data_IF_757443438245
#
_entry.id   IF_757443438245
#
_cell.length_a   1.000
_cell.length_b   1.000
_cell.length_c   1.000
_cell.angle_alpha   90.00
_cell.angle_beta   90.00
_cell.angle_gamma   90.00
#
_symmetry.space_group_name_H-M   'P 1'
#
loop_
_entity.id
_entity.type
_entity.pdbx_description
1 polymer ?
#
# COMPACT_ATOMS: atom_id res chain seq x y z
N UNK A 1 7.36 13.25 -34.71
CA UNK A 1 7.05 11.91 -33.64
C UNK A 1 6.28 12.27 -32.62
N UNK A 2 5.16 11.51 -32.82
CA UNK A 2 4.12 12.17 -31.47
C UNK A 2 4.56 11.62 -30.14
N UNK A 3 5.01 12.49 -29.11
CA UNK A 3 4.97 12.05 -27.91
C UNK A 3 3.29 11.31 -27.11
N UNK A 4 3.13 9.91 -27.47
CA UNK A 4 1.93 9.66 -26.65
C UNK A 4 1.69 9.95 -25.34
N UNK A 5 1.56 11.21 -24.74
CA UNK A 5 1.18 11.48 -23.50
C UNK A 5 0.68 9.92 -22.19
N UNK A 6 1.45 9.00 -22.10
CA UNK A 6 0.91 8.09 -21.16
C UNK A 6 0.31 9.06 -19.61
N UNK A 7 -0.87 9.00 -19.39
CA UNK A 7 -1.43 9.19 -18.19
C UNK A 7 -1.26 8.36 -17.54
N UNK A 8 -0.77 9.09 -16.26
CA UNK A 8 -0.39 7.80 -14.89
C UNK A 8 -2.26 7.06 -14.60
N UNK A 9 -1.61 5.55 -15.07
CA UNK A 9 -2.61 4.88 -14.82
C UNK A 9 -2.54 5.06 -12.54
N UNK A 10 -3.95 5.46 -12.30
CA UNK A 10 -3.88 5.25 -10.85
C UNK A 10 -5.09 4.01 -10.79
N UNK A 11 -4.50 2.85 -9.14
CA UNK A 11 -5.13 2.13 -8.93
C UNK A 11 -5.34 1.86 -7.52
N UNK A 12 -6.48 1.20 -7.14
CA UNK A 12 -6.69 1.24 -5.64
C UNK A 12 -6.07 0.04 -5.36
N UNK A 13 -5.06 0.37 -3.94
CA UNK A 13 -4.64 -0.83 -3.63
C UNK A 13 -4.86 -1.13 -2.18
N UNK A 14 -5.63 -2.01 -2.00
CA UNK A 14 -5.50 -2.68 -0.31
C UNK A 14 -4.99 -3.77 0.14
N UNK A 15 -4.46 -3.80 1.32
CA UNK A 15 -3.65 -5.00 1.81
C UNK A 15 -2.65 -4.84 2.78
N UNK A 16 -1.84 -5.39 3.11
CA UNK A 16 -0.79 -5.46 4.19
C UNK A 16 0.81 -5.32 3.84
N UNK A 17 1.12 -4.24 4.09
CA UNK A 17 2.23 -3.78 4.37
C UNK A 17 3.53 -3.66 5.09
N UNK A 18 4.47 -4.12 4.70
CA UNK A 18 5.95 -4.18 6.11
C UNK A 18 5.95 -2.37 5.39
N UNK A 19 6.58 -1.85 6.66
CA UNK A 19 6.86 -0.20 6.52
C UNK A 19 8.62 -0.04 6.77
N UNK A 20 9.13 0.42 6.34
CA UNK A 20 10.64 1.36 6.22
C UNK A 20 10.92 2.73 6.08
N UNK A 21 11.89 3.22 7.20
CA UNK A 21 12.17 4.46 6.32
C UNK A 21 11.12 5.68 6.69
N UNK A 22 10.56 5.47 7.78
CA UNK A 22 9.15 6.57 8.15
C UNK A 22 10.40 7.87 8.67
N UNK A 23 9.64 8.67 7.68
CA UNK A 23 9.92 10.37 7.61
C UNK A 23 8.47 11.35 7.89
N UNK A 24 8.20 11.87 8.76
CA UNK A 24 7.07 12.81 8.13
C UNK A 24 7.94 13.92 7.27
N UNK A 25 7.38 14.29 6.26
CA UNK A 25 7.46 15.41 4.93
C UNK A 25 6.12 16.25 5.15
N UNK A 26 6.88 17.52 4.91
CA UNK A 26 6.02 19.02 4.79
C UNK A 26 5.84 18.87 3.10
N UNK A 27 4.17 18.85 2.84
CA UNK A 27 3.86 18.63 1.22
C UNK A 27 3.77 19.96 0.85
N UNK A 28 4.15 20.34 -0.36
CA UNK A 28 3.90 21.98 -0.76
C UNK A 28 2.89 22.66 -1.10
N UNK A 29 1.73 22.02 -0.97
CA UNK A 29 0.54 22.71 -0.52
C UNK A 29 -0.11 22.73 1.01
N UNK A 30 1.14 22.92 2.09
CA UNK A 30 0.77 23.06 3.12
C UNK A 30 0.73 22.13 4.51
N UNK A 31 -0.05 20.79 3.53
CA UNK A 31 0.05 19.61 4.59
C UNK A 31 1.16 19.07 5.03
N UNK A 32 1.03 17.88 6.33
CA UNK A 32 2.40 17.08 6.01
C UNK A 32 1.65 15.05 5.95
N UNK A 33 2.88 14.68 5.97
CA UNK A 33 2.57 13.26 5.55
C UNK A 33 3.73 12.32 6.41
N UNK A 34 3.52 11.75 6.85
CA UNK A 34 4.40 10.31 7.23
C UNK A 34 4.89 9.67 5.56
N UNK A 35 6.00 9.43 5.45
CA UNK A 35 6.17 8.61 4.13
C UNK A 35 7.04 7.78 4.38
N UNK A 36 6.84 6.80 4.00
CA UNK A 36 7.39 5.26 4.23
C UNK A 36 7.85 4.66 2.79
N UNK A 37 8.80 3.95 2.79
CA UNK A 37 9.18 2.75 2.05
C UNK A 37 8.68 1.77 2.00
N UNK A 38 8.26 0.69 0.87
CA UNK A 38 7.17 -0.07 0.86
C UNK A 38 7.30 -1.34 -0.15
N UNK A 39 6.96 -2.07 -0.89
CA UNK A 39 6.79 -2.60 -2.09
C UNK A 39 5.20 -3.24 -2.15
N UNK A 40 4.42 -3.06 -3.20
CA UNK A 40 4.05 -4.30 -3.90
C UNK A 40 4.26 -5.61 -4.71
N UNK A 41 3.44 -6.71 -3.92
CA UNK A 41 4.19 -7.85 -4.69
C UNK A 41 3.09 -8.37 -5.25
N UNK A 42 3.17 -8.48 -6.47
CA UNK A 42 1.91 -9.02 -7.54
C UNK A 42 2.35 -10.12 -7.66
N UNK A 43 1.84 -11.36 -6.67
CA UNK A 43 2.07 -12.71 -7.03
C UNK A 43 1.40 -13.94 -8.50
N UNK A 44 0.56 -13.30 -8.72
CA UNK A 44 0.36 -13.60 -10.10
C UNK A 44 1.21 -14.32 -11.15
N UNK A 45 2.39 -12.35 -10.94
CA UNK A 45 3.30 -12.17 -11.98
C UNK A 45 4.77 -12.57 -11.80
N UNK A 46 5.09 -12.99 -10.18
CA UNK A 46 6.26 -13.33 -8.84
C UNK A 46 6.73 -11.58 -9.03
N UNK A 47 6.66 -10.36 -9.87
CA UNK A 47 6.78 -9.01 -9.64
C UNK A 47 6.81 -8.44 -8.46
N UNK A 48 8.09 -7.48 -7.89
CA UNK A 48 7.84 -6.21 -6.95
C UNK A 48 7.79 -5.27 -7.58
N UNK A 49 7.09 -4.42 -7.01
CA UNK A 49 7.31 -3.04 -7.20
C UNK A 49 7.67 -2.22 -6.13
N UNK A 50 9.08 -1.53 -6.11
CA UNK A 50 8.71 -0.64 -5.09
C UNK A 50 8.11 0.70 -4.86
N UNK A 51 7.51 1.38 -3.66
CA UNK A 51 6.17 1.51 -3.20
C UNK A 51 7.44 2.81 -2.45
N UNK A 52 6.55 4.19 -2.60
CA UNK A 52 6.58 5.11 -1.55
C UNK A 52 5.02 5.26 -0.77
N UNK A 53 5.02 5.19 0.34
CA UNK A 53 3.67 5.49 0.89
C UNK A 53 3.74 6.96 1.79
N UNK A 54 2.83 7.08 1.50
CA UNK A 54 2.18 8.43 1.94
C UNK A 54 1.11 8.63 2.93
N UNK A 55 0.84 8.50 4.09
CA UNK A 55 0.05 9.39 5.13
C UNK A 55 -0.44 10.32 5.97
N UNK A 56 -1.39 10.66 5.31
CA UNK A 56 -1.39 12.44 5.80
C UNK A 56 -1.75 12.26 7.61
N UNK A 57 -0.99 13.07 7.70
CA UNK A 57 -0.74 13.31 9.34
C UNK A 57 -0.72 14.95 9.96
N UNK A 58 -1.41 15.61 11.03
CA UNK A 58 -1.16 16.63 11.86
C UNK A 58 0.81 16.96 11.50
N UNK A 59 0.76 18.06 11.72
CA UNK A 59 2.62 17.89 11.68
C UNK A 59 2.84 17.97 13.11
N UNK A 60 4.32 17.27 13.87
CA UNK A 60 4.65 16.80 14.83
C UNK A 60 4.63 15.62 15.34
N UNK A 61 2.97 15.24 14.00
CA UNK A 61 2.83 13.42 14.46
C UNK A 61 3.94 12.20 14.15
N UNK A 62 4.76 11.48 14.96
CA UNK A 62 5.66 10.71 14.37
C UNK A 62 5.47 9.54 13.69
N UNK A 63 6.84 8.95 12.87
CA UNK A 63 6.34 8.25 12.08
C UNK A 63 6.14 6.76 12.50
N UNK A 64 5.47 5.64 12.30
CA UNK A 64 5.60 3.96 12.81
C UNK A 64 6.91 3.61 12.91
N UNK A 65 7.18 2.54 13.47
CA UNK A 65 8.60 2.07 13.40
C UNK A 65 8.42 1.08 12.43
N UNK A 66 10.16 0.99 11.96
CA UNK A 66 10.43 0.47 10.89
C UNK A 66 10.30 -1.33 11.48
N UNK A 67 9.52 -2.10 10.33
CA UNK A 67 8.95 -3.32 10.13
C UNK A 67 7.74 -3.70 10.99
N UNK A 68 6.92 -2.49 10.85
CA UNK A 68 5.70 -2.61 11.43
C UNK A 68 4.93 -3.35 10.04
N UNK A 69 4.00 -4.11 10.26
CA UNK A 69 2.98 -4.76 9.54
C UNK A 69 1.77 -3.34 9.49
N UNK A 70 1.37 -2.95 8.58
CA UNK A 70 -0.20 -2.12 8.50
C UNK A 70 -1.09 -2.56 7.10
N UNK A 71 -2.25 -2.72 7.79
CA UNK A 71 -2.99 -2.51 6.81
C UNK A 71 -3.75 -1.37 6.41
N UNK A 72 -3.20 -0.73 4.76
CA UNK A 72 -3.91 -0.03 4.01
C UNK A 72 -4.56 0.12 2.84
N UNK A 73 -5.72 1.22 2.59
CA UNK A 73 -6.14 1.28 1.77
C UNK A 73 -5.73 2.47 1.04
N UNK A 74 -5.46 2.32 0.01
CA UNK A 74 -4.26 3.80 -1.10
C UNK A 74 -5.05 3.60 -2.58
N UNK A 75 -4.93 4.79 -2.95
CA UNK A 75 -4.53 5.14 -4.63
C UNK A 75 -3.13 5.09 -4.84
N UNK A 76 -2.90 4.09 -5.78
CA UNK A 76 -1.36 4.07 -6.10
C UNK A 76 -1.36 4.73 -7.56
N UNK A 77 -0.36 5.03 -7.45
CA UNK A 77 0.14 5.86 -9.04
C UNK A 77 1.54 4.89 -9.74
N UNK A 78 1.49 5.10 -10.67
CA UNK A 78 2.44 3.92 -11.39
C UNK A 78 3.40 5.00 -12.64
N UNK A 79 4.38 5.74 -12.49
CA UNK A 79 5.08 6.36 -13.08
C UNK A 79 6.06 5.42 -13.73
N UNK A 80 6.25 6.09 -15.03
CA UNK A 80 6.97 5.16 -15.91
C UNK A 80 8.61 4.68 -15.80
N UNK A 81 9.07 5.96 -14.64
CA UNK A 81 10.34 5.89 -14.06
C UNK A 81 10.63 5.93 -13.20
N UNK A 82 10.44 4.93 -11.70
CA UNK A 82 10.20 4.97 -10.21
C UNK A 82 9.04 4.05 -9.31
N UNK A 83 9.88 4.58 -8.28
CA UNK A 83 8.88 4.05 -7.45
C UNK A 83 7.21 4.12 -7.23
N UNK A 84 6.73 3.05 -6.87
CA UNK A 84 4.76 3.97 -7.32
C UNK A 84 4.74 4.56 -6.11
N UNK A 85 3.86 5.45 -6.32
CA UNK A 85 3.65 6.38 -5.20
C UNK A 85 2.44 6.16 -4.64
N UNK A 86 1.49 5.77 -3.55
CA UNK A 86 0.67 5.44 -2.40
C UNK A 86 0.13 6.69 -1.43
N UNK A 87 -0.84 6.78 -1.80
CA UNK A 87 -1.80 7.62 -1.05
C UNK A 87 -3.04 7.50 -0.11
N UNK A 88 -2.55 6.98 0.68
CA UNK A 88 -3.12 5.99 2.12
C UNK A 88 -4.73 7.37 2.70
N UNK A 89 -5.67 6.17 1.82
CA UNK A 89 -7.01 6.77 2.58
C UNK A 89 -7.53 6.07 3.99
N UNK A 90 -6.97 5.06 4.13
CA UNK A 90 -6.71 4.08 5.44
C UNK A 90 -5.83 3.53 5.68
N UNK A 91 -5.26 3.48 6.89
CA UNK A 91 -3.99 3.31 7.57
C UNK A 91 -4.38 2.27 8.92
N UNK A 92 -4.10 1.48 9.21
CA UNK A 92 -4.81 0.80 10.42
C UNK A 92 -3.13 0.28 10.53
N UNK A 93 -2.54 0.26 12.32
CA UNK A 93 -0.96 -0.53 12.75
C UNK A 93 -1.85 -2.13 12.88
N UNK A 94 -1.32 -3.02 12.50
CA UNK A 94 -1.85 -4.44 12.66
C UNK A 94 -0.88 -5.05 14.17
N UNK A 95 -1.82 -4.82 15.21
CA UNK A 95 -1.45 -5.11 16.84
C UNK A 95 -0.60 -6.26 16.65
N UNK A 96 0.23 -6.33 17.44
CA UNK A 96 0.97 -7.85 17.82
C UNK A 96 2.58 -7.30 17.69
N UNK A 97 3.45 -7.50 18.59
CA UNK A 97 4.66 -7.52 18.26
C UNK A 97 5.40 -8.84 17.13
N UNK A 98 5.43 -8.72 16.53
CA UNK A 98 6.31 -9.33 15.64
C UNK A 98 7.15 -10.46 15.97
N UNK A 99 8.00 -9.87 17.03
CA UNK A 99 8.93 -10.89 17.51
C UNK A 99 8.28 -11.51 18.80
N UNK A 100 7.34 -11.41 19.01
CA UNK A 100 6.84 -12.18 20.26
C UNK A 100 6.01 -13.91 19.76
N UNK A 101 6.86 -14.57 20.79
CA UNK A 101 6.23 -16.09 20.27
C UNK A 101 4.93 -16.50 20.24
N UNK A 102 3.99 -16.34 20.50
CA UNK A 102 2.78 -15.85 19.75
C UNK A 102 2.08 -15.23 18.87
N UNK A 103 2.70 -14.57 18.33
CA UNK A 103 2.81 -13.84 16.96
C UNK A 103 1.91 -14.27 16.07
N UNK A 104 2.02 -15.68 15.50
CA UNK A 104 1.78 -16.79 14.66
C UNK A 104 0.48 -17.05 14.99
N UNK A 105 0.00 -17.19 16.17
CA UNK A 105 -1.13 -17.74 16.83
C UNK A 105 -2.40 -17.18 16.62
N UNK A 106 -2.60 -15.59 16.20
CA UNK A 106 -3.44 -15.00 16.04
C UNK A 106 -4.27 -15.29 14.73
N UNK A 107 -4.66 -16.51 14.72
CA UNK A 107 -5.76 -16.91 13.69
C UNK A 107 -6.68 -15.90 13.51
N UNK A 108 -6.55 -15.09 12.61
CA UNK A 108 -7.35 -13.87 11.88
C UNK A 108 -8.66 -15.02 11.65
N UNK A 109 -10.10 -15.16 12.73
CA UNK A 109 -11.07 -15.80 11.67
C UNK A 109 -11.12 -14.85 10.75
N UNK A 110 -10.97 -15.33 9.67
CA UNK A 110 -12.14 -14.69 7.82
C UNK A 110 -13.10 -15.29 8.09
N UNK A 111 -14.02 -14.35 8.60
CA UNK A 111 -15.77 -14.89 8.74
C UNK A 111 -16.24 -14.74 7.32
N UNK A 112 -15.36 -14.22 6.32
CA UNK A 112 -16.07 -14.63 4.52
C UNK A 112 -14.64 -13.68 4.19
N UNK A 113 -14.28 -13.76 2.90
CA UNK A 113 -13.15 -13.68 2.18
C UNK A 113 -14.23 -13.46 0.75
N UNK A 114 -14.31 -12.58 0.40
CA UNK A 114 -15.08 -12.10 -1.31
C UNK A 114 -14.10 -11.97 -1.93
N UNK A 115 -13.53 -12.52 -3.01
CA UNK A 115 -12.67 -11.98 -4.11
C UNK A 115 -13.13 -11.45 -5.10
N UNK A 116 -13.29 -10.74 -5.53
CA UNK A 116 -13.60 -10.00 -6.55
C UNK A 116 -12.10 -9.49 -7.43
N UNK A 117 -12.25 -10.30 -9.05
CA UNK A 117 -10.54 -10.07 -9.15
C UNK A 117 -11.25 -9.22 -10.51
N UNK A 118 -10.86 -8.19 -10.77
CA UNK A 118 -10.80 -7.31 -11.48
C UNK A 118 -9.77 -7.39 -12.74
N UNK A 119 -9.85 -7.54 -13.73
CA UNK A 119 -9.21 -7.51 -14.85
C UNK A 119 -8.68 -6.04 -15.37
N UNK A 120 -7.69 -5.91 -15.35
CA UNK A 120 -6.96 -4.63 -15.64
C UNK A 120 -5.65 -4.69 -16.82
N UNK A 121 -5.78 -3.72 -17.78
CA UNK A 121 -3.93 -4.58 -18.57
C UNK A 121 -3.45 -2.79 -18.26
N UNK A 122 -2.14 -2.65 -17.47
CA UNK A 122 -1.64 -1.67 -17.77
C UNK A 122 -0.16 -1.77 -18.03
N UNK A 123 0.47 -0.97 -19.23
CA UNK A 123 1.85 -0.83 -20.30
C UNK A 123 1.97 -2.45 -20.53
N UNK A 124 0.79 -3.29 -21.44
CA UNK A 124 0.65 -4.41 -21.72
C UNK A 124 0.98 -5.79 -20.21
N UNK A 125 1.60 -5.62 -19.55
CA UNK A 125 1.04 -6.47 -18.12
C UNK A 125 -0.20 -6.25 -18.09
N UNK A 126 -0.98 -7.85 -17.57
CA UNK A 126 -2.62 -8.06 -17.44
C UNK A 126 -2.51 -7.90 -15.89
N UNK A 127 -2.90 -6.46 -15.01
CA UNK A 127 -2.46 -7.15 -13.32
C UNK A 127 -4.25 -6.90 -12.80
N UNK A 128 -4.13 -8.14 -12.51
CA UNK A 128 -5.64 -8.74 -11.51
C UNK A 128 -5.49 -7.69 -10.11
N UNK A 129 -6.01 -6.94 -10.40
CA UNK A 129 -6.42 -5.75 -9.01
C UNK A 129 -7.62 -7.38 -7.74
N UNK A 130 -7.17 -7.14 -6.71
CA UNK A 130 -7.50 -8.64 -5.55
C UNK A 130 -8.08 -7.60 -4.92
N UNK A 131 -9.47 -7.44 -4.90
CA UNK A 131 -10.30 -6.51 -3.90
C UNK A 131 -10.56 -7.70 -2.92
N UNK A 132 -10.19 -7.56 -1.91
CA UNK A 132 -10.47 -8.10 -0.11
C UNK A 132 -11.38 -7.49 0.57
N UNK A 133 -12.47 -7.80 0.61
CA UNK A 133 -13.57 -7.47 1.59
C UNK A 133 -13.05 -8.19 2.71
N UNK A 134 -12.51 -7.73 4.20
CA UNK A 134 -12.57 -8.52 5.60
C UNK A 134 -13.90 -8.32 6.20
N UNK A 135 -14.90 -9.08 6.58
CA UNK A 135 -16.23 -8.71 7.41
C UNK A 135 -15.48 -9.48 8.62
N UNK A 136 -16.41 -8.13 9.59
CA UNK A 136 -16.23 -9.53 10.94
C UNK A 136 -17.29 -9.57 11.48
N UNK A 137 -17.64 -10.59 12.02
CA UNK A 137 -19.27 -10.99 12.62
C UNK A 137 -19.04 -10.70 14.04
#
# INVERSE_FOLDING_TARGET
MSSSAYLPVALNVTGFFSLSNGVQVQSQCGGCHNKYTTAISCHLSGKTVNADLRVYSPPGDEPVKNGMIVFVVAKASFPSNGSAIMDAAHFASFPGDPAALDYEVLELRVGAVEIETIPSTVAGTRIEAIHIHIFDR
#
